data_IF_099816622579
#
_entry.id   IF_099816622579
#
_cell.length_a   1.000
_cell.length_b   1.000
_cell.length_c   1.000
_cell.angle_alpha   90.00
_cell.angle_beta   90.00
_cell.angle_gamma   90.00
#
_symmetry.space_group_name_H-M   'P 1'
#
loop_
_entity.id
_entity.type
_entity.pdbx_description
1 polymer ?
#
# COMPACT_ATOMS: atom_id res chain seq x y z
N UNK A 1 -39.82 10.27 10.80
CA UNK A 1 -38.03 10.55 9.77
C UNK A 1 -37.27 10.18 10.83
N UNK A 2 -37.37 10.30 12.13
CA UNK A 2 -36.09 9.88 12.78
C UNK A 2 -36.16 8.17 13.05
N UNK A 3 -37.43 7.24 13.19
CA UNK A 3 -37.18 5.68 13.44
C UNK A 3 -36.78 5.27 11.79
N UNK A 4 -37.01 6.01 11.02
CA UNK A 4 -36.55 5.63 9.07
C UNK A 4 -35.01 5.29 9.17
N UNK A 5 -34.56 6.77 10.12
CA UNK A 5 -33.01 6.79 9.85
C UNK A 5 -32.84 5.87 10.69
N UNK A 6 -33.03 5.17 11.89
CA UNK A 6 -32.58 3.92 12.71
C UNK A 6 -33.10 2.92 12.33
N UNK A 7 -34.19 2.47 11.55
CA UNK A 7 -34.09 1.25 10.90
C UNK A 7 -33.16 1.20 9.31
N UNK A 8 -32.89 2.48 8.95
CA UNK A 8 -31.71 2.08 8.04
C UNK A 8 -30.13 1.65 8.38
N UNK A 9 -30.15 2.81 9.17
CA UNK A 9 -28.51 2.32 9.82
C UNK A 9 -28.52 1.22 11.02
N UNK A 10 -29.26 0.20 11.22
CA UNK A 10 -29.62 -0.97 11.87
C UNK A 10 -29.53 -2.30 10.41
N UNK A 11 -30.18 -2.23 8.96
CA UNK A 11 -30.02 -2.58 7.69
C UNK A 11 -28.41 -2.89 7.43
N UNK A 12 -27.75 -1.27 7.41
CA UNK A 12 -26.32 -1.61 6.94
C UNK A 12 -25.47 -2.04 7.76
N UNK A 13 -25.86 -1.71 9.44
CA UNK A 13 -24.94 -2.42 9.94
C UNK A 13 -24.73 -4.47 9.69
N UNK A 14 -25.91 -4.88 9.72
CA UNK A 14 -26.18 -6.33 9.23
C UNK A 14 -25.45 -7.10 7.84
N UNK A 15 -25.60 -5.55 7.34
CA UNK A 15 -24.93 -5.91 6.21
C UNK A 15 -23.36 -6.49 5.82
N UNK A 16 -22.76 -5.67 6.97
CA UNK A 16 -21.56 -5.23 6.86
C UNK A 16 -20.79 -6.54 7.66
N UNK A 17 -21.36 -7.66 7.95
CA UNK A 17 -20.87 -9.03 8.32
C UNK A 17 -20.13 -10.43 8.02
N UNK A 18 -20.47 -10.40 6.49
CA UNK A 18 -20.14 -10.95 5.52
C UNK A 18 -18.38 -11.36 4.95
N UNK A 19 -17.95 -11.61 5.91
CA UNK A 19 -16.50 -11.56 5.76
C UNK A 19 -15.93 -12.77 5.88
N UNK A 20 -16.94 -13.88 5.98
CA UNK A 20 -17.22 -15.61 6.75
C UNK A 20 -16.44 -16.33 6.47
N UNK A 21 -16.68 -16.47 4.82
CA UNK A 21 -16.78 -17.17 3.91
C UNK A 21 -15.86 -17.38 2.50
N UNK A 22 -14.49 -16.79 2.76
CA UNK A 22 -13.30 -17.32 1.50
C UNK A 22 -12.10 -18.48 2.30
N UNK A 23 -12.40 -19.14 2.69
CA UNK A 23 -12.04 -20.65 2.62
C UNK A 23 -12.08 -21.34 1.60
N UNK A 24 -11.44 -21.61 0.26
CA UNK A 24 -12.18 -22.51 -0.50
C UNK A 24 -10.74 -23.49 -0.06
N UNK A 25 -11.02 -24.70 0.83
CA UNK A 25 -10.05 -25.73 0.66
C UNK A 25 -10.17 -26.05 -1.01
N UNK A 26 -8.73 -26.39 -1.28
CA UNK A 26 -8.73 -27.01 -2.70
C UNK A 26 -8.07 -28.41 -2.30
N UNK A 27 -9.65 -29.14 -2.50
CA UNK A 27 -9.47 -30.71 -2.16
C UNK A 27 -8.70 -31.07 -3.17
N UNK A 28 -7.77 -31.45 -3.00
CA UNK A 28 -7.07 -32.31 -4.22
C UNK A 28 -7.12 -33.54 -3.94
N UNK A 29 -7.80 -34.44 -5.06
CA UNK A 29 -7.87 -35.70 -4.36
C UNK A 29 -6.73 -36.55 -5.35
N UNK A 30 -6.08 -36.66 -4.20
CA UNK A 30 -5.24 -38.53 -4.87
C UNK A 30 -5.79 -39.22 -4.49
N UNK A 31 -5.29 -40.03 -5.34
CA UNK A 31 -5.89 -41.23 -5.55
C UNK A 31 -4.45 -42.03 -4.79
N UNK A 32 -4.85 -43.23 -3.83
CA UNK A 32 -4.06 -43.99 -3.51
C UNK A 32 -3.21 -44.48 -4.09
N UNK A 33 -1.73 -44.30 -4.59
CA UNK A 33 -0.68 -45.55 -4.78
C UNK A 33 -0.06 -46.11 -4.17
N UNK A 34 0.11 -47.27 -4.38
CA UNK A 34 0.30 -48.63 -3.63
C UNK A 34 1.78 -47.83 -3.15
N UNK A 35 2.46 -48.51 -1.72
CA UNK A 35 3.84 -47.96 -1.38
C UNK A 35 4.64 -49.28 -2.38
N UNK A 36 5.62 -48.97 -3.54
CA UNK A 36 6.70 -50.14 -3.67
C UNK A 36 7.78 -48.98 -4.09
N UNK A 37 9.16 -49.66 -3.13
CA UNK A 37 10.08 -49.82 -3.35
C UNK A 37 11.13 -48.47 -2.41
N UNK A 38 11.47 -48.95 -1.43
CA UNK A 38 12.20 -48.36 -0.83
C UNK A 38 13.38 -47.46 -1.47
N UNK A 39 13.24 -46.22 -1.03
CA UNK A 39 14.04 -45.02 -1.16
C UNK A 39 14.97 -44.90 -0.29
N UNK A 40 16.27 -45.26 -0.03
CA UNK A 40 17.47 -44.81 0.34
C UNK A 40 17.23 -43.23 0.78
N UNK A 41 17.17 -42.49 1.73
CA UNK A 41 17.38 -41.65 2.13
C UNK A 41 18.86 -41.06 2.37
N UNK A 42 19.94 -40.94 1.52
CA UNK A 42 21.22 -40.38 2.04
C UNK A 42 21.16 -39.99 1.08
N UNK A 43 20.96 -38.47 1.06
CA UNK A 43 21.69 -37.21 0.50
C UNK A 43 20.87 -35.72 0.21
N UNK A 44 19.74 -36.34 0.69
CA UNK A 44 18.88 -34.75 0.27
C UNK A 44 18.86 -33.79 1.42
N UNK A 45 19.16 -34.28 2.48
CA UNK A 45 19.41 -32.86 3.42
C UNK A 45 20.41 -31.96 3.19
N UNK A 46 21.44 -32.39 2.52
CA UNK A 46 22.14 -31.43 2.35
C UNK A 46 22.27 -30.69 0.76
N UNK A 47 21.72 -31.32 0.29
CA UNK A 47 21.17 -30.34 -0.88
C UNK A 47 20.26 -29.60 -0.77
N UNK A 48 19.23 -29.54 0.04
CA UNK A 48 18.00 -28.75 0.60
C UNK A 48 18.84 -28.13 1.56
N UNK A 49 19.69 -28.10 2.28
CA UNK A 49 20.31 -27.09 3.09
C UNK A 49 21.36 -25.64 2.48
N UNK A 50 21.61 -26.40 1.39
CA UNK A 50 22.65 -25.65 0.32
C UNK A 50 21.58 -24.70 -0.21
N UNK A 51 20.23 -24.88 -0.47
CA UNK A 51 19.44 -24.40 -1.69
C UNK A 51 18.83 -23.25 -0.84
N UNK A 52 18.72 -23.74 0.79
CA UNK A 52 17.56 -22.79 1.44
C UNK A 52 18.84 -21.49 2.02
N UNK A 53 20.27 -21.74 2.27
CA UNK A 53 20.85 -20.84 2.39
C UNK A 53 20.64 -19.69 1.47
N UNK A 54 20.79 -20.49 -0.39
CA UNK A 54 21.12 -19.80 -1.05
C UNK A 54 19.83 -18.59 -1.60
N UNK A 55 18.92 -19.22 -1.47
CA UNK A 55 17.35 -18.33 -1.40
C UNK A 55 17.11 -17.47 -0.15
N UNK A 56 18.08 -17.63 1.39
CA UNK A 56 17.99 -16.88 2.05
C UNK A 56 18.89 -15.69 2.15
N UNK A 57 20.29 -16.08 1.05
CA UNK A 57 20.99 -14.67 0.69
C UNK A 57 20.30 -13.91 -0.29
N UNK A 58 20.09 -14.59 -1.35
CA UNK A 58 19.13 -13.68 -2.09
C UNK A 58 18.00 -13.13 -1.43
N UNK A 59 17.15 -13.97 -0.72
CA UNK A 59 16.35 -12.47 -0.09
C UNK A 59 16.89 -11.39 1.00
N UNK A 60 18.37 -11.10 1.42
CA UNK A 60 18.57 -10.47 2.15
C UNK A 60 19.06 -9.53 0.86
N UNK A 61 19.70 -9.80 0.07
CA UNK A 61 20.20 -8.85 -1.38
C UNK A 61 18.93 -8.45 -1.78
N UNK A 62 17.44 -8.47 -2.07
CA UNK A 62 16.09 -8.32 -2.72
C UNK A 62 15.71 -7.24 -1.90
N UNK A 63 16.02 -7.43 -0.66
CA UNK A 63 15.13 -6.57 0.51
C UNK A 63 16.10 -5.46 0.44
N UNK A 64 18.05 -5.56 0.70
CA UNK A 64 18.88 -4.66 0.58
C UNK A 64 18.55 -3.32 -0.68
N UNK A 65 18.42 -3.93 -1.78
CA UNK A 65 17.83 -3.76 -3.08
C UNK A 65 16.50 -2.52 -2.60
N UNK A 66 15.39 -3.05 -2.00
CA UNK A 66 14.47 -2.72 -1.73
C UNK A 66 14.43 -1.31 -0.91
N UNK A 67 15.17 -1.36 0.03
CA UNK A 67 15.58 -0.47 1.29
C UNK A 67 16.27 0.50 0.10
N UNK A 68 17.31 0.78 -0.10
CA UNK A 68 18.15 1.46 -0.91
C UNK A 68 17.14 2.40 -1.92
N UNK A 69 16.24 1.34 -2.70
CA UNK A 69 14.91 2.14 -3.49
C UNK A 69 14.18 2.38 -2.87
N UNK A 70 13.45 2.62 -1.72
CA UNK A 70 13.08 3.48 -1.18
C UNK A 70 13.82 4.51 -0.16
N UNK A 71 14.54 4.38 0.25
CA UNK A 71 15.59 5.48 0.71
C UNK A 71 15.87 6.24 -0.69
N UNK A 72 15.79 6.23 -1.73
CA UNK A 72 16.15 6.97 -2.41
C UNK A 72 14.67 7.99 -2.86
N UNK A 73 13.91 6.59 -2.92
CA UNK A 73 12.13 7.29 -3.74
C UNK A 73 11.73 8.64 -2.30
N UNK A 74 11.86 8.34 -1.01
CA UNK A 74 11.68 9.25 0.30
C UNK A 74 12.43 10.10 0.33
N UNK A 75 13.71 10.17 -0.01
CA UNK A 75 14.49 11.59 -0.36
C UNK A 75 13.94 12.44 -1.57
N UNK A 76 14.10 11.66 -2.36
CA UNK A 76 13.24 12.74 -3.62
C UNK A 76 11.74 13.05 -3.17
N UNK A 77 10.87 12.51 -2.13
CA UNK A 77 9.55 13.09 -2.09
C UNK A 77 10.01 14.33 -0.98
N UNK A 78 10.22 13.86 -0.01
CA UNK A 78 11.35 15.03 1.39
C UNK A 78 11.38 16.28 0.41
N UNK A 79 12.54 16.26 -0.48
CA UNK A 79 12.93 17.42 -1.24
C UNK A 79 11.70 18.42 -2.24
N UNK A 80 10.73 17.09 -2.27
CA UNK A 80 9.49 17.76 -3.01
C UNK A 80 8.73 18.96 -2.02
N UNK A 81 8.66 17.95 -0.68
CA UNK A 81 8.03 18.88 0.07
C UNK A 81 8.67 19.96 0.93
N UNK A 82 10.01 20.20 0.96
CA UNK A 82 10.24 21.34 1.33
C UNK A 82 9.84 22.42 0.50
N UNK A 83 9.71 22.61 -0.46
CA UNK A 83 9.11 23.66 -1.61
C UNK A 83 8.09 24.67 -1.32
N UNK A 84 8.68 26.10 -0.77
CA UNK A 84 7.68 26.76 -0.21
C UNK A 84 6.10 26.98 -0.58
N UNK A 85 5.97 26.35 -1.33
CA UNK A 85 4.58 26.18 -2.20
C UNK A 85 3.83 25.30 -1.03
N UNK A 86 4.28 24.39 -0.37
CA UNK A 86 3.53 23.68 0.48
C UNK A 86 4.16 23.90 2.20
N UNK A 87 4.99 24.51 2.66
CA UNK A 87 5.42 24.81 3.90
C UNK A 87 5.03 26.29 3.94
N UNK A 88 5.02 27.09 2.92
CA UNK A 88 4.35 28.62 3.83
C UNK A 88 2.82 29.17 3.62
N UNK A 89 2.01 29.24 4.13
CA UNK A 89 0.76 29.45 4.23
C UNK A 89 -0.03 30.46 2.66
N UNK A 90 1.32 31.31 2.93
CA UNK A 90 1.06 32.42 1.98
C UNK A 90 0.83 32.08 0.66
N UNK A 91 1.83 31.14 0.27
CA UNK A 91 1.88 30.27 -1.23
C UNK A 91 0.13 29.91 -1.76
N UNK A 92 -0.81 29.48 -0.55
CA UNK A 92 -2.08 29.29 -0.84
C UNK A 92 -1.88 27.71 -1.67
N UNK A 93 -0.77 27.07 -1.55
CA UNK A 93 -0.92 25.73 -2.84
C UNK A 93 -0.32 26.59 -4.20
N UNK A 94 -0.34 27.03 -4.47
CA UNK A 94 0.43 27.80 -5.93
C UNK A 94 1.72 27.41 -5.99
N UNK A 95 2.41 27.25 -7.47
CA UNK A 95 3.14 27.48 -7.79
C UNK A 95 4.21 28.88 -7.81
N UNK A 96 3.52 30.17 -7.90
CA UNK A 96 3.96 31.02 -7.44
C UNK A 96 2.95 31.74 -6.56
N UNK A 97 3.62 32.63 -5.64
CA UNK A 97 2.95 33.65 -4.26
C UNK A 97 1.47 34.52 -4.94
N UNK A 98 0.66 34.44 -4.49
CA UNK A 98 -0.46 35.24 -4.94
C UNK A 98 -0.14 36.91 -4.87
N UNK A 99 -0.46 37.87 -5.82
CA UNK A 99 0.22 39.18 -5.98
C UNK A 99 -1.24 39.87 -5.28
N UNK A 100 -0.67 40.47 -3.74
CA UNK A 100 -0.88 40.69 -2.95
C UNK A 100 -2.00 42.18 -3.63
N UNK A 101 -3.16 42.50 -3.76
CA UNK A 101 -3.70 43.81 -4.34
C UNK A 101 -4.91 44.83 -3.66
N UNK A 102 -4.48 46.03 -3.96
CA UNK A 102 -5.78 46.89 -3.38
C UNK A 102 -6.74 46.67 -3.51
N UNK A 103 -7.60 47.03 -1.89
CA UNK A 103 -9.31 46.75 -2.09
C UNK A 103 -9.60 47.32 -3.38
N UNK A 104 -10.83 46.42 -3.86
CA UNK A 104 -11.69 46.34 -5.06
C UNK A 104 -10.76 45.59 -6.01
N UNK A 105 -9.62 45.74 -6.41
CA UNK A 105 -8.92 45.09 -7.87
C UNK A 105 -8.27 43.72 -7.49
N UNK A 106 -8.73 43.10 -5.95
CA UNK A 106 -8.61 41.74 -6.08
C UNK A 106 -8.91 40.67 -7.39
N UNK A 107 -8.45 39.20 -7.67
CA UNK A 107 -8.89 39.03 -8.48
C UNK A 107 -8.96 37.09 -8.46
N UNK A 108 -9.90 36.61 -8.99
CA UNK A 108 -10.07 35.39 -8.99
C UNK A 108 -8.68 34.54 -10.00
N UNK A 109 -8.26 33.34 -8.53
CA UNK A 109 -7.31 32.96 -9.28
C UNK A 109 -7.71 31.44 -9.63
N UNK A 110 -7.64 30.65 -10.86
CA UNK A 110 -8.09 29.55 -11.18
C UNK A 110 -7.58 28.36 -10.61
N UNK A 111 -6.37 28.72 -10.32
CA UNK A 111 -5.62 27.07 -9.54
C UNK A 111 -6.63 26.72 -7.48
N UNK A 112 -7.32 27.62 -7.33
CA UNK A 112 -7.21 27.68 -5.37
C UNK A 112 -8.84 28.24 -5.71
N UNK A 113 -9.26 28.74 -6.55
CA UNK A 113 -10.76 28.97 -6.85
C UNK A 113 -11.20 30.12 -5.86
N UNK A 114 -10.06 30.59 -5.16
CA UNK A 114 -10.61 31.86 -4.42
C UNK A 114 -10.05 33.60 -5.05
N UNK A 115 -10.45 34.56 -4.32
CA UNK A 115 -10.12 35.52 -4.90
C UNK A 115 -9.04 36.28 -3.70
N UNK A 116 -8.25 36.60 -4.61
CA UNK A 116 -6.91 37.33 -4.23
C UNK A 116 -6.53 38.67 -4.41
#
# INVERSE_FOLDING_TARGET
MRFLILFCFGIFLLLSSNDALAQSSRESEVKPVAPSASQTFSNSKKRSKKAFNKNYDQGIKDYEKLMKANKKKYRKMAKGMEKPQYSDPTYFGHKKKPKKRPKGKRKFCDECGIVH
#
